data_IF_403046605377
#
_entry.id   IF_403046605377
#
_cell.length_a   1.000
_cell.length_b   1.000
_cell.length_c   1.000
_cell.angle_alpha   90.00
_cell.angle_beta   90.00
_cell.angle_gamma   90.00
#
_symmetry.space_group_name_H-M   'P 1'
#
loop_
_entity.id
_entity.type
_entity.pdbx_description
1 polymer ?
#
# COMPACT_ATOMS: atom_id res chain seq x y z
N UNK A 1 2.34 11.29 38.44
CA UNK A 1 1.84 11.74 37.10
C UNK A 1 2.42 10.80 35.96
N UNK A 2 1.54 10.51 35.60
CA UNK A 2 1.50 9.50 34.38
C UNK A 2 2.48 10.24 33.44
N UNK A 3 3.31 9.78 32.48
CA UNK A 3 3.87 10.19 31.09
C UNK A 3 3.15 10.76 30.07
N UNK A 4 3.74 11.65 29.91
CA UNK A 4 2.77 12.68 28.76
C UNK A 4 2.62 11.47 27.90
N UNK A 5 1.01 11.57 27.24
CA UNK A 5 0.24 10.49 26.41
C UNK A 5 0.85 10.13 25.18
N UNK A 6 1.46 9.33 24.70
CA UNK A 6 1.79 9.36 23.39
C UNK A 6 0.70 9.73 22.71
N UNK A 7 0.78 10.99 21.34
CA UNK A 7 -0.73 10.55 21.16
C UNK A 7 -1.00 9.63 20.01
N UNK A 8 -1.91 8.63 20.50
CA UNK A 8 -2.99 7.63 20.03
C UNK A 8 -3.52 8.35 18.78
N UNK A 9 -3.20 7.88 17.54
CA UNK A 9 -2.97 8.31 16.22
C UNK A 9 -4.64 7.97 16.09
N UNK A 10 -5.10 9.56 15.51
CA UNK A 10 -6.80 9.28 15.33
C UNK A 10 -7.79 8.81 14.88
N UNK A 11 -7.69 7.32 15.23
CA UNK A 11 -8.18 5.77 14.46
C UNK A 11 -7.55 5.28 13.07
N UNK A 12 -7.15 4.23 13.41
CA UNK A 12 -6.70 3.57 12.22
C UNK A 12 -7.59 2.99 11.04
N UNK A 13 -7.60 3.61 9.94
CA UNK A 13 -8.74 3.02 8.39
C UNK A 13 -7.76 1.56 8.59
N UNK A 14 -8.79 0.27 8.79
CA UNK A 14 -8.74 -1.11 8.11
C UNK A 14 -9.29 -1.17 6.85
N UNK A 15 -8.94 -1.77 6.13
CA UNK A 15 -9.00 -3.00 4.97
C UNK A 15 -7.64 -2.46 3.92
N UNK A 16 -6.88 -3.84 3.83
CA UNK A 16 -5.95 -4.14 3.12
C UNK A 16 -6.23 -4.41 1.56
N UNK A 17 -7.42 -5.34 1.43
CA UNK A 17 -8.11 -5.78 0.17
C UNK A 17 -9.74 -5.13 0.15
N UNK A 18 -9.84 -5.02 -1.36
CA UNK A 18 -10.81 -4.47 -1.62
C UNK A 18 -11.18 -4.91 -3.46
N UNK A 19 -12.34 -4.12 -3.68
CA UNK A 19 -12.78 -3.56 -5.67
C UNK A 19 -12.98 -2.91 -5.32
N UNK A 20 -13.44 -1.77 -6.67
CA UNK A 20 -14.22 -0.53 -6.41
C UNK A 20 -14.07 -0.02 -7.87
N UNK A 21 -14.46 1.07 -8.35
CA UNK A 21 -14.32 1.77 -9.66
C UNK A 21 -13.75 2.77 -9.42
N UNK A 22 -12.89 3.24 -10.23
CA UNK A 22 -11.78 4.37 -10.72
C UNK A 22 -12.56 5.90 -10.50
N UNK A 23 -12.65 6.45 -9.33
CA UNK A 23 -13.25 7.70 -9.29
C UNK A 23 -12.78 9.15 -10.07
N UNK A 24 -11.12 9.02 -9.91
CA UNK A 24 -10.29 9.73 -10.53
C UNK A 24 -9.09 9.67 -10.59
N UNK A 25 -8.29 10.28 -11.65
CA UNK A 25 -6.79 9.80 -11.64
C UNK A 25 -5.81 11.23 -11.66
N UNK A 26 -5.10 10.97 -11.30
CA UNK A 26 -3.50 12.16 -11.48
C UNK A 26 -2.96 12.14 -12.82
N UNK A 27 -2.54 13.37 -12.83
CA UNK A 27 -2.03 13.61 -14.45
C UNK A 27 -1.10 12.89 -15.14
N UNK A 28 -0.34 11.95 -14.12
CA UNK A 28 0.88 11.21 -14.67
C UNK A 28 0.25 9.67 -14.84
N UNK A 29 -1.04 9.78 -14.74
CA UNK A 29 -1.81 8.07 -14.39
C UNK A 29 -2.24 7.51 -16.01
N UNK A 30 -1.42 6.73 -16.83
CA UNK A 30 -1.64 5.89 -18.03
C UNK A 30 -2.27 4.80 -18.18
N UNK A 31 -2.14 3.92 -16.99
CA UNK A 31 -2.55 2.56 -17.03
C UNK A 31 -4.03 2.34 -16.45
N UNK A 32 -4.86 2.79 -16.23
CA UNK A 32 -6.18 3.01 -15.48
C UNK A 32 -6.64 4.30 -15.77
N UNK A 33 -8.27 4.46 -15.98
CA UNK A 33 -8.87 5.76 -16.72
C UNK A 33 -10.61 5.87 -15.24
N UNK A 34 -10.82 6.24 -15.58
CA UNK A 34 -12.29 6.69 -14.52
C UNK A 34 -12.97 6.00 -15.05
N UNK A 35 -13.99 5.38 -13.81
CA UNK A 35 -14.89 4.43 -14.61
C UNK A 35 -14.61 2.59 -14.65
N UNK A 36 -13.48 2.49 -14.46
CA UNK A 36 -12.68 1.22 -14.44
C UNK A 36 -12.90 0.77 -13.78
N UNK A 37 -13.14 -0.72 -13.28
CA UNK A 37 -13.58 -1.60 -12.38
C UNK A 37 -11.73 -2.20 -12.14
N UNK A 38 -11.46 -2.58 -10.74
CA UNK A 38 -10.25 -2.60 -10.39
C UNK A 38 -10.26 -3.36 -8.71
N UNK A 39 -9.26 -4.01 -8.62
CA UNK A 39 -9.06 -4.92 -7.49
C UNK A 39 -7.96 -4.07 -7.11
N UNK A 40 -7.90 -3.72 -5.70
CA UNK A 40 -6.91 -3.05 -4.75
C UNK A 40 -6.42 -4.39 -4.07
N UNK A 41 -5.07 -4.53 -4.40
CA UNK A 41 -3.80 -5.38 -3.96
C UNK A 41 -3.47 -5.20 -2.23
N UNK A 42 -3.04 -6.36 -1.55
CA UNK A 42 -2.41 -6.20 -0.30
C UNK A 42 -1.43 -5.98 -0.57
N UNK A 43 -0.83 -6.22 -1.52
CA UNK A 43 0.53 -5.44 -1.74
C UNK A 43 0.79 -4.59 -2.42
N UNK A 44 1.91 -3.33 -1.87
CA UNK A 44 2.13 -2.25 -2.31
C UNK A 44 3.20 -2.49 -3.25
N UNK A 45 3.89 -2.04 -4.41
CA UNK A 45 4.35 -2.42 -5.34
C UNK A 45 5.58 -0.80 -5.84
N UNK A 46 6.40 -0.15 -5.82
CA UNK A 46 7.04 0.83 -5.73
C UNK A 46 7.32 0.96 -8.05
N UNK A 47 7.22 -0.23 -8.29
CA UNK A 47 7.77 -0.43 -9.87
C UNK A 47 8.80 0.00 -10.32
N UNK A 48 10.20 0.29 -9.30
CA UNK A 48 10.53 0.37 -9.79
C UNK A 48 11.95 0.01 -9.24
N UNK A 49 12.53 -0.93 -8.45
CA UNK A 49 13.23 -1.37 -7.69
C UNK A 49 13.39 -3.13 -8.76
N UNK A 50 14.66 -3.72 -8.17
CA UNK A 50 14.95 -4.79 -8.48
C UNK A 50 14.13 -5.78 -8.29
N UNK A 51 13.62 -6.05 -7.44
CA UNK A 51 12.35 -7.19 -7.22
C UNK A 51 11.02 -6.58 -8.03
N UNK A 52 10.50 -5.67 -8.01
CA UNK A 52 9.81 -5.04 -9.01
C UNK A 52 10.18 -5.90 -10.55
N UNK A 53 11.08 -5.35 -11.09
CA UNK A 53 11.38 -5.36 -11.89
C UNK A 53 11.79 -6.89 -12.61
N UNK A 54 11.86 -8.08 -11.70
CA UNK A 54 11.58 -9.51 -11.58
C UNK A 54 10.27 -10.06 -11.66
N UNK A 55 9.60 -9.13 -10.96
CA UNK A 55 8.14 -9.32 -10.80
C UNK A 55 7.36 -9.91 -9.49
N UNK A 56 8.70 -9.44 -8.50
CA UNK A 56 8.37 -10.30 -7.16
C UNK A 56 8.40 -9.08 -6.04
N UNK A 57 7.19 -8.86 -6.32
CA UNK A 57 6.37 -7.59 -5.57
C UNK A 57 6.17 -7.42 -4.36
N UNK A 58 6.09 -8.59 -3.66
CA UNK A 58 5.67 -8.80 -2.41
C UNK A 58 7.50 -8.58 -1.60
N UNK A 59 8.71 -8.63 -1.69
CA UNK A 59 9.41 -8.27 -1.92
C UNK A 59 10.40 -7.30 -2.22
N UNK A 60 9.56 -6.07 -2.58
CA UNK A 60 9.62 -4.87 -3.00
C UNK A 60 10.40 -3.97 -2.02
N UNK A 61 11.14 -3.10 -2.07
CA UNK A 61 11.72 -2.34 -1.50
C UNK A 61 10.16 -0.79 -0.77
N UNK A 62 9.87 -0.43 0.28
CA UNK A 62 9.75 0.85 0.48
C UNK A 62 10.55 2.00 0.54
N UNK A 63 9.97 3.00 0.61
CA UNK A 63 10.93 4.06 0.94
C UNK A 63 12.00 4.08 2.19
N UNK A 64 11.90 2.96 2.69
CA UNK A 64 12.83 2.81 4.09
C UNK A 64 13.62 1.95 3.75
N UNK A 65 13.76 1.97 2.27
CA UNK A 65 15.30 0.66 1.79
C UNK A 65 15.23 -0.57 2.64
N UNK A 66 14.18 -1.50 3.13
CA UNK A 66 14.31 -2.67 3.78
C UNK A 66 13.42 -3.19 2.77
N UNK A 67 13.81 -4.74 2.50
CA UNK A 67 13.25 -5.93 2.04
C UNK A 67 11.99 -6.38 2.35
N UNK A 68 11.20 -7.03 1.51
CA UNK A 68 9.82 -7.45 2.41
C UNK A 68 8.70 -6.69 2.27
N UNK A 69 8.99 -4.89 2.52
CA UNK A 69 8.42 -4.17 2.82
C UNK A 69 7.18 -3.59 2.20
N UNK A 70 6.75 -4.45 0.70
CA UNK A 70 5.62 -4.72 -0.08
C UNK A 70 4.39 -5.65 0.42
N UNK A 71 5.07 -6.64 1.32
CA UNK A 71 4.32 -7.44 2.19
C UNK A 71 3.90 -6.46 3.18
N UNK A 72 3.89 -5.72 3.45
CA UNK A 72 3.67 -4.91 5.15
C UNK A 72 2.09 -4.37 5.28
N UNK A 73 1.50 -4.11 4.28
CA UNK A 73 0.07 -3.22 4.19
C UNK A 73 -0.60 -4.89 4.71
N UNK A 74 -0.32 -5.80 4.16
CA UNK A 74 -1.23 -7.19 4.41
C UNK A 74 -1.08 -7.87 5.36
N UNK A 75 0.59 -8.01 5.66
CA UNK A 75 0.92 -8.53 7.08
C UNK A 75 1.14 -8.29 8.14
N UNK A 76 1.68 -6.93 8.40
CA UNK A 76 2.24 -6.22 9.53
C UNK A 76 1.18 -5.00 9.99
N UNK A 77 0.25 -4.51 8.80
CA UNK A 77 -0.89 -3.27 8.81
C UNK A 77 -2.55 -4.09 8.91
N UNK A 78 -2.34 -4.56 10.23
CA UNK A 78 -3.71 -5.82 10.50
C UNK A 78 -4.76 -5.60 9.59
N UNK A 79 -4.45 -6.62 8.10
CA UNK A 79 -4.89 -7.96 8.32
C UNK A 79 -4.66 -8.63 9.48
N UNK A 80 -3.93 -9.37 9.51
CA UNK A 80 -3.13 -9.77 11.00
C UNK A 80 -1.68 -10.02 10.05
#
# INVERSE_FOLDING_TARGET
MPPPAALEPLGRLLGHEGVGTVAEVGSAVSTVAVGDRVIISCISACGSCSYCHQGLYAYGLAEEGASGIGSILGHLIDGT
#
